data_IF_646653088477
#
_entry.id   IF_646653088477
#
_cell.length_a   1.000
_cell.length_b   1.000
_cell.length_c   1.000
_cell.angle_alpha   90.00
_cell.angle_beta   90.00
_cell.angle_gamma   90.00
#
_symmetry.space_group_name_H-M   'P 1'
#
loop_
_entity.id
_entity.type
_entity.pdbx_description
1 polymer ?
#
# COMPACT_ATOMS: atom_id res chain seq x y z
N UNK A 1 -2.01 20.50 -18.09
CA UNK A 1 -1.96 20.18 -19.20
C UNK A 1 -1.31 19.40 -19.99
N UNK A 2 -2.42 18.41 -19.58
CA UNK A 2 -1.91 17.17 -20.55
C UNK A 2 -3.42 16.32 -21.18
N UNK A 3 -3.71 15.79 -22.09
CA UNK A 3 -5.08 14.95 -21.73
C UNK A 3 -6.14 15.67 -22.61
N UNK A 4 -6.05 16.81 -23.92
CA UNK A 4 -7.13 16.87 -25.30
C UNK A 4 -6.60 16.25 -26.72
N UNK A 5 -5.70 15.70 -26.82
CA UNK A 5 -5.33 15.37 -28.37
C UNK A 5 -5.41 13.56 -28.46
N UNK A 6 -5.75 12.86 -27.70
CA UNK A 6 -5.95 11.35 -27.98
C UNK A 6 -7.37 11.73 -28.13
N UNK A 7 -8.45 12.28 -27.94
CA UNK A 7 -9.78 12.10 -28.84
C UNK A 7 -10.15 12.38 -29.98
N UNK A 8 -9.01 13.31 -30.89
CA UNK A 8 -9.37 13.57 -32.08
C UNK A 8 -8.58 12.73 -33.26
N UNK A 9 -8.33 11.50 -32.73
CA UNK A 9 -7.42 10.77 -33.37
C UNK A 9 -8.01 9.20 -33.72
N UNK A 10 -9.34 9.02 -33.06
CA UNK A 10 -10.59 7.91 -33.22
C UNK A 10 -11.42 8.30 -34.39
N UNK A 11 -11.65 9.44 -34.51
CA UNK A 11 -12.76 9.62 -35.04
C UNK A 11 -12.17 10.10 -36.85
N UNK A 12 -10.83 10.10 -37.06
CA UNK A 12 -10.45 10.25 -38.45
C UNK A 12 -10.42 8.61 -38.99
N UNK A 13 -10.61 7.42 -38.41
CA UNK A 13 -11.13 6.37 -38.67
C UNK A 13 -12.05 5.40 -39.11
N UNK A 14 -13.30 6.25 -38.25
CA UNK A 14 -14.87 5.66 -38.42
C UNK A 14 -15.13 6.73 -39.63
N UNK A 15 -14.27 7.83 -40.35
CA UNK A 15 -15.34 8.64 -41.99
C UNK A 15 -14.50 8.26 -42.89
N UNK A 16 -12.66 6.96 -42.77
CA UNK A 16 -12.38 6.69 -43.97
C UNK A 16 -12.88 5.07 -44.57
N UNK A 17 -13.68 4.37 -43.50
CA UNK A 17 -14.82 3.11 -43.95
C UNK A 17 -16.01 3.25 -44.88
N UNK A 18 -16.88 4.59 -44.43
CA UNK A 18 -18.05 5.02 -45.25
C UNK A 18 -17.99 5.24 -46.48
N UNK A 19 -16.32 5.69 -46.80
CA UNK A 19 -15.91 6.71 -48.60
C UNK A 19 -15.33 5.26 -49.30
N UNK A 20 -15.06 4.49 -48.75
CA UNK A 20 -13.82 2.86 -49.82
C UNK A 20 -15.22 1.89 -50.36
N UNK A 21 -16.40 1.92 -49.72
CA UNK A 21 -17.40 0.94 -50.10
C UNK A 21 -18.26 1.19 -51.48
N UNK A 22 -17.91 2.14 -52.12
CA UNK A 22 -19.01 2.18 -53.46
C UNK A 22 -18.22 1.80 -54.85
N UNK A 23 -18.94 0.62 -55.50
CA UNK A 23 -18.57 0.47 -56.89
C UNK A 23 -17.89 -0.46 -57.37
N UNK A 24 -18.18 -1.57 -58.04
CA UNK A 24 -18.12 -2.13 -59.27
C UNK A 24 -18.79 -3.89 -59.24
N UNK A 25 -19.73 -4.31 -59.57
CA UNK A 25 -20.76 -4.92 -60.15
C UNK A 25 -21.90 -4.62 -61.06
N UNK A 26 -21.80 -4.33 -62.04
CA UNK A 26 -23.06 -3.81 -62.52
C UNK A 26 -23.42 -5.80 -63.51
N UNK A 27 -24.59 -5.66 -63.78
CA UNK A 27 -25.13 -6.57 -64.65
C UNK A 27 -26.59 -6.61 -64.66
N UNK A 28 -27.38 -5.84 -65.57
CA UNK A 28 -29.31 -6.48 -66.37
C UNK A 28 -30.00 -6.30 -65.43
N UNK A 29 -31.03 -5.42 -65.43
CA UNK A 29 -32.23 -5.48 -65.07
C UNK A 29 -32.94 -4.90 -66.32
N UNK A 30 -33.54 -5.83 -67.30
CA UNK A 30 -34.50 -5.35 -67.51
C UNK A 30 -36.00 -4.47 -67.55
N UNK A 31 -35.57 -2.98 -68.05
CA UNK A 31 -36.99 -2.43 -67.90
C UNK A 31 -38.07 -3.20 -68.73
N UNK A 32 -39.31 -3.22 -68.12
CA UNK A 32 -41.08 -2.62 -68.74
C UNK A 32 -41.39 -1.61 -68.09
N UNK A 33 -41.19 -0.33 -68.41
CA UNK A 33 -42.87 0.56 -68.55
C UNK A 33 -44.07 0.48 -68.97
N UNK A 34 -45.10 0.68 -68.66
CA UNK A 34 -46.38 0.45 -69.13
C UNK A 34 -47.44 0.68 -68.04
N UNK A 35 -47.32 1.75 -67.53
CA UNK A 35 -48.40 2.97 -67.34
C UNK A 35 -49.62 2.06 -67.57
N UNK A 36 -50.41 2.25 -66.50
CA UNK A 36 -52.00 2.29 -66.78
C UNK A 36 -52.93 2.84 -68.02
N UNK A 37 -53.65 2.08 -68.50
CA UNK A 37 -54.49 2.83 -70.08
C UNK A 37 -55.82 2.60 -69.03
N UNK A 38 -56.89 3.29 -68.86
CA UNK A 38 -58.05 3.37 -68.70
C UNK A 38 -58.86 3.11 -70.42
N UNK A 39 -59.35 1.86 -70.32
CA UNK A 39 -59.89 2.13 -72.05
C UNK A 39 -61.43 2.20 -71.38
N UNK A 40 -62.20 3.44 -72.24
CA UNK A 40 -63.10 4.03 -72.31
C UNK A 40 -64.23 2.81 -72.49
N UNK A 41 -65.18 2.82 -71.85
CA UNK A 41 -66.89 2.14 -72.40
C UNK A 41 -67.57 3.47 -72.86
N UNK A 42 -68.06 3.76 -73.79
CA UNK A 42 -69.38 4.48 -74.17
C UNK A 42 -69.84 3.53 -75.45
N UNK A 43 -71.03 2.94 -74.94
CA UNK A 43 -72.44 2.78 -75.43
C UNK A 43 -72.55 1.73 -76.62
N UNK A 44 -73.78 1.24 -77.02
CA UNK A 44 -74.83 0.87 -75.76
C UNK A 44 -75.41 0.02 -76.18
N UNK A 45 -76.67 -0.99 -75.34
CA UNK A 45 -77.65 -1.26 -75.33
C UNK A 45 -77.60 -2.49 -76.42
N UNK A 46 -78.19 -3.58 -75.76
CA UNK A 46 -79.46 -4.41 -76.11
C UNK A 46 -79.10 -5.86 -77.35
N UNK A 47 -79.61 -6.98 -77.49
CA UNK A 47 -79.91 -7.73 -76.34
C UNK A 47 -79.95 -9.20 -76.69
N UNK A 48 -80.29 -10.40 -75.91
CA UNK A 48 -80.94 -11.49 -75.76
C UNK A 48 -80.53 -12.41 -77.22
N UNK A 49 -80.27 -13.23 -76.92
CA UNK A 49 -79.90 -14.42 -77.87
C UNK A 49 -78.66 -14.79 -78.56
N UNK A 50 -77.99 -15.88 -77.81
CA UNK A 50 -76.97 -16.40 -78.31
C UNK A 50 -77.14 -17.72 -79.18
N UNK A 51 -76.63 -17.94 -80.18
CA UNK A 51 -76.30 -18.54 -81.24
C UNK A 51 -76.59 -20.57 -81.28
N UNK A 52 -78.48 -20.60 -81.43
CA UNK A 52 -78.54 -22.22 -82.05
C UNK A 52 -79.78 -21.93 -82.46
N UNK A 53 -79.34 -21.30 -83.84
CA UNK A 53 -80.78 -21.36 -84.38
C UNK A 53 -80.59 -20.80 -85.96
N UNK A 54 -79.53 -21.16 -86.72
CA UNK A 54 -79.63 -20.87 -88.20
C UNK A 54 -79.08 -22.33 -89.13
N UNK A 55 -79.80 -22.77 -89.00
CA UNK A 55 -79.78 -23.45 -90.57
C UNK A 55 -81.25 -24.02 -90.85
N UNK A 56 -82.14 -23.21 -91.66
CA UNK A 56 -83.33 -23.85 -92.77
C UNK A 56 -84.65 -23.25 -91.65
N UNK A 57 -84.96 -21.83 -92.74
CA UNK A 57 -86.29 -21.11 -92.92
C UNK A 57 -85.88 -20.00 -94.02
N UNK A 58 -86.43 -20.42 -95.21
CA UNK A 58 -86.49 -19.11 -95.92
C UNK A 58 -88.07 -18.96 -95.91
N UNK A 59 -88.23 -17.66 -95.83
CA UNK A 59 -89.16 -16.53 -95.66
C UNK A 59 -90.61 -16.96 -94.94
N UNK A 60 -91.37 -15.60 -94.24
CA UNK A 60 -92.34 -15.52 -93.55
C UNK A 60 -93.91 -15.64 -94.16
N UNK A 61 -94.73 -15.62 -93.14
CA UNK A 61 -95.97 -14.94 -92.48
C UNK A 61 -96.48 -15.02 -91.66
N UNK A 62 -97.17 -13.83 -91.30
CA UNK A 62 -97.92 -13.46 -90.04
C UNK A 62 -98.87 -14.50 -89.16
N UNK A 63 -98.52 -15.24 -88.16
CA UNK A 63 -99.32 -16.32 -87.48
C UNK A 63 -98.62 -17.79 -87.97
N UNK A 64 -97.79 -17.73 -87.23
CA UNK A 64 -97.51 -19.33 -86.56
C UNK A 64 -96.86 -19.40 -85.41
N UNK A 65 -97.53 -19.75 -84.69
CA UNK A 65 -97.41 -20.18 -83.01
C UNK A 65 -95.98 -21.56 -83.74
N UNK A 66 -94.81 -21.53 -82.36
CA UNK A 66 -94.27 -22.91 -82.77
C UNK A 66 -94.66 -23.56 -80.87
N UNK A 67 -95.10 -24.53 -81.09
CA UNK A 67 -95.29 -25.12 -79.97
C UNK A 67 -94.33 -26.34 -79.96
N UNK A 68 -93.17 -26.94 -78.75
CA UNK A 68 -92.37 -27.50 -78.63
C UNK A 68 -93.21 -28.96 -77.99
N UNK A 69 -92.99 -29.54 -79.06
CA UNK A 69 -92.98 -31.15 -79.17
C UNK A 69 -92.51 -32.14 -78.21
N UNK A 70 -92.02 -31.63 -77.10
CA UNK A 70 -91.43 -32.39 -75.70
C UNK A 70 -92.04 -32.68 -74.42
N UNK A 71 -92.99 -31.34 -74.51
CA UNK A 71 -93.36 -31.77 -73.16
C UNK A 71 -95.43 -31.45 -73.24
N UNK A 72 -95.88 -32.54 -73.88
CA UNK A 72 -97.19 -33.01 -73.63
C UNK A 72 -96.53 -34.31 -72.60
N UNK A 73 -97.11 -34.26 -71.66
CA UNK A 73 -97.01 -35.25 -70.53
C UNK A 73 -98.63 -35.27 -69.72
N UNK A 74 -99.79 -35.27 -70.45
CA UNK A 74 -101.17 -35.40 -70.01
C UNK A 74 -101.16 -37.01 -69.28
N UNK A 75 -101.36 -36.87 -67.47
CA UNK A 75 -101.74 -37.69 -66.73
C UNK A 75 -100.66 -38.35 -65.77
N UNK A 76 -100.79 -38.42 -64.63
CA UNK A 76 -100.09 -38.81 -63.33
C UNK A 76 -99.42 -40.29 -63.56
N UNK A 77 -98.30 -40.80 -63.61
CA UNK A 77 -97.48 -41.36 -63.32
C UNK A 77 -97.13 -42.14 -63.69
N UNK A 78 -95.50 -42.36 -63.94
CA UNK A 78 -94.35 -42.91 -64.58
C UNK A 78 -94.22 -42.43 -65.99
N UNK A 79 -93.46 -41.73 -65.69
CA UNK A 79 -92.40 -41.05 -66.99
C UNK A 79 -90.99 -40.63 -66.76
N UNK A 80 -90.26 -41.42 -65.18
CA UNK A 80 -89.03 -41.18 -65.13
C UNK A 80 -88.39 -42.38 -66.43
N UNK A 81 -87.87 -42.04 -67.63
CA UNK A 81 -86.77 -42.67 -68.31
C UNK A 81 -85.80 -42.66 -67.59
N UNK A 82 -85.46 -44.22 -67.73
CA UNK A 82 -83.41 -44.00 -67.31
C UNK A 82 -82.40 -43.65 -67.56
N UNK A 83 -82.82 -42.97 -68.96
CA UNK A 83 -81.49 -41.68 -69.05
C UNK A 83 -81.31 -40.56 -68.29
N UNK A 84 -82.31 -40.12 -67.26
CA UNK A 84 -82.66 -39.12 -66.81
C UNK A 84 -81.63 -39.08 -65.43
N UNK A 85 -81.88 -40.32 -64.97
CA UNK A 85 -81.19 -41.21 -63.51
C UNK A 85 -80.22 -41.59 -63.95
N UNK A 86 -79.65 -42.34 -64.94
CA UNK A 86 -77.73 -42.02 -65.91
C UNK A 86 -77.47 -41.33 -65.84
N UNK A 87 -78.16 -39.80 -66.57
CA UNK A 87 -77.37 -38.69 -66.28
C UNK A 87 -76.98 -37.88 -65.01
N UNK A 88 -77.62 -38.19 -64.58
CA UNK A 88 -77.67 -37.39 -63.08
C UNK A 88 -76.82 -38.55 -62.03
N UNK A 89 -76.29 -39.59 -62.23
CA UNK A 89 -76.07 -40.46 -61.91
C UNK A 89 -74.15 -40.10 -62.22
N UNK A 90 -74.27 -39.99 -63.33
CA UNK A 90 -73.20 -39.75 -64.03
C UNK A 90 -72.31 -38.24 -63.82
N UNK A 91 -73.59 -37.51 -63.59
CA UNK A 91 -72.96 -36.03 -62.98
C UNK A 91 -72.44 -36.05 -61.52
N UNK A 92 -73.32 -36.85 -60.90
CA UNK A 92 -72.63 -37.18 -59.30
C UNK A 92 -71.00 -37.97 -59.64
N UNK A 93 -70.91 -38.93 -60.46
CA UNK A 93 -70.06 -39.35 -60.64
C UNK A 93 -68.68 -38.38 -60.79
N UNK A 94 -68.53 -37.91 -61.75
CA UNK A 94 -68.28 -36.45 -62.01
C UNK A 94 -67.67 -35.15 -61.03
N UNK A 95 -68.40 -35.63 -60.06
CA UNK A 95 -68.66 -34.44 -59.24
C UNK A 95 -67.44 -34.85 -58.06
N UNK A 96 -68.08 -36.19 -57.96
CA UNK A 96 -67.51 -36.32 -56.69
C UNK A 96 -65.74 -36.65 -57.49
N UNK A 97 -65.52 -37.31 -58.85
CA UNK A 97 -63.72 -37.36 -58.76
C UNK A 97 -63.49 -35.86 -58.97
N UNK A 98 -64.46 -35.01 -59.37
CA UNK A 98 -63.37 -33.75 -59.52
C UNK A 98 -63.08 -33.28 -58.20
N UNK A 99 -64.19 -33.68 -57.28
CA UNK A 99 -64.40 -33.02 -55.41
C UNK A 99 -62.82 -33.78 -54.91
N UNK A 100 -62.61 -35.18 -55.30
CA UNK A 100 -61.02 -35.85 -54.69
C UNK A 100 -60.33 -35.39 -55.47
N UNK A 101 -60.29 -35.48 -56.94
CA UNK A 101 -58.90 -35.09 -57.57
C UNK A 101 -58.31 -33.76 -57.89
N UNK A 102 -59.20 -33.41 -57.92
CA UNK A 102 -59.29 -31.68 -58.13
C UNK A 102 -58.91 -30.42 -57.20
N UNK A 103 -60.17 -30.75 -55.76
CA UNK A 103 -60.60 -30.05 -55.13
C UNK A 103 -59.34 -30.74 -53.72
N UNK A 104 -59.66 -31.57 -53.41
CA UNK A 104 -59.00 -32.09 -52.38
C UNK A 104 -57.33 -32.60 -52.75
N UNK A 105 -57.15 -33.33 -53.78
CA UNK A 105 -55.65 -34.19 -53.93
C UNK A 105 -54.86 -33.12 -54.31
N UNK A 106 -55.86 -32.21 -55.44
CA UNK A 106 -54.72 -30.92 -56.32
C UNK A 106 -54.70 -29.55 -55.42
N UNK A 107 -55.24 -28.91 -54.72
CA UNK A 107 -55.60 -28.09 -54.12
C UNK A 107 -55.37 -28.03 -52.39
N UNK A 108 -56.28 -28.63 -51.68
CA UNK A 108 -56.56 -28.80 -50.57
C UNK A 108 -55.34 -29.23 -49.52
N UNK A 109 -54.94 -30.96 -49.99
CA UNK A 109 -53.85 -31.44 -49.80
C UNK A 109 -52.76 -30.62 -49.81
N UNK A 110 -52.27 -30.43 -50.71
CA UNK A 110 -51.09 -29.42 -51.03
C UNK A 110 -51.32 -28.44 -50.19
N UNK A 111 -51.73 -27.81 -50.28
CA UNK A 111 -52.32 -26.10 -49.29
C UNK A 111 -52.07 -26.40 -47.80
N UNK A 112 -52.31 -27.51 -47.38
CA UNK A 112 -52.04 -27.69 -45.99
C UNK A 112 -51.37 -28.20 -45.40
N UNK A 113 -50.66 -29.35 -46.55
CA UNK A 113 -48.77 -29.36 -46.40
C UNK A 113 -48.27 -27.89 -46.31
N UNK A 114 -48.18 -27.38 -47.22
CA UNK A 114 -47.57 -26.08 -47.68
C UNK A 114 -48.23 -25.34 -45.87
N UNK A 115 -49.12 -25.43 -45.87
CA UNK A 115 -49.52 -24.46 -44.32
C UNK A 115 -48.44 -25.10 -43.22
N UNK A 116 -48.86 -26.36 -42.91
CA UNK A 116 -48.02 -26.97 -42.17
C UNK A 116 -46.35 -27.17 -42.09
N UNK A 117 -45.90 -26.79 -42.93
CA UNK A 117 -44.66 -26.47 -43.37
C UNK A 117 -44.49 -24.94 -43.09
N UNK A 118 -44.85 -24.10 -43.44
CA UNK A 118 -44.97 -22.75 -43.02
C UNK A 118 -44.95 -22.55 -41.48
N UNK A 119 -45.99 -23.32 -40.80
CA UNK A 119 -46.17 -23.13 -38.95
C UNK A 119 -45.27 -24.14 -38.03
N UNK A 120 -44.53 -25.18 -39.03
CA UNK A 120 -43.48 -25.75 -38.35
C UNK A 120 -42.32 -24.58 -38.18
N UNK A 121 -41.99 -24.06 -39.73
CA UNK A 121 -40.95 -23.28 -39.69
C UNK A 121 -40.73 -21.80 -38.75
N UNK A 122 -42.15 -20.95 -39.02
CA UNK A 122 -42.75 -19.99 -38.21
C UNK A 122 -42.19 -20.60 -36.83
N UNK A 123 -43.02 -21.46 -36.26
CA UNK A 123 -42.27 -22.09 -34.62
C UNK A 123 -40.71 -22.40 -34.63
N UNK A 124 -40.30 -23.03 -35.52
CA UNK A 124 -38.96 -22.74 -35.09
C UNK A 124 -37.81 -21.94 -35.19
N UNK A 125 -38.50 -20.61 -35.64
CA UNK A 125 -38.00 -19.45 -36.29
C UNK A 125 -37.84 -18.56 -34.63
N UNK A 126 -39.47 -18.69 -33.86
CA UNK A 126 -39.63 -18.47 -32.46
C UNK A 126 -38.59 -19.17 -31.24
N UNK A 127 -38.61 -20.45 -31.79
CA UNK A 127 -37.64 -21.21 -30.59
C UNK A 127 -36.34 -20.62 -30.98
N UNK A 128 -35.78 -20.88 -32.27
CA UNK A 128 -34.71 -19.97 -32.18
C UNK A 128 -33.72 -18.46 -32.18
N UNK A 129 -34.96 -17.38 -31.91
CA UNK A 129 -35.00 -16.42 -31.31
C UNK A 129 -34.74 -16.23 -29.55
N UNK A 130 -36.14 -17.58 -28.94
CA UNK A 130 -35.88 -17.82 -27.49
C UNK A 130 -34.37 -18.53 -27.21
N UNK A 131 -33.82 -19.05 -28.15
CA UNK A 131 -32.60 -19.98 -28.05
C UNK A 131 -31.77 -18.63 -27.70
N UNK A 132 -31.29 -17.53 -28.74
CA UNK A 132 -30.13 -16.80 -29.31
C UNK A 132 -30.36 -15.55 -27.55
N UNK A 133 -31.70 -15.50 -27.52
CA UNK A 133 -31.97 -14.50 -25.91
C UNK A 133 -31.50 -14.93 -25.01
N UNK A 134 -31.74 -16.83 -24.92
CA UNK A 134 -30.88 -17.28 -23.56
C UNK A 134 -29.56 -17.51 -23.31
N UNK A 135 -29.21 -17.70 -24.50
CA UNK A 135 -27.88 -17.47 -24.87
C UNK A 135 -26.90 -16.08 -24.36
N UNK A 136 -27.57 -14.88 -24.75
CA UNK A 136 -27.16 -13.45 -24.73
C UNK A 136 -27.77 -13.68 -23.37
N UNK A 137 -28.25 -13.92 -22.85
CA UNK A 137 -28.57 -13.06 -21.32
C UNK A 137 -27.89 -14.26 -20.40
N UNK A 138 -26.99 -15.22 -20.64
CA UNK A 138 -26.04 -16.06 -19.82
C UNK A 138 -24.53 -15.70 -20.55
N UNK A 139 -24.24 -14.91 -21.96
CA UNK A 139 -23.49 -14.15 -21.76
C UNK A 139 -22.89 -13.10 -21.11
N UNK A 140 -24.06 -12.00 -20.95
CA UNK A 140 -24.25 -10.88 -20.21
C UNK A 140 -23.86 -11.09 -18.46
N UNK A 141 -24.78 -12.40 -18.38
CA UNK A 141 -24.66 -12.80 -16.60
C UNK A 141 -23.35 -12.82 -16.36
N UNK A 142 -22.63 -13.57 -17.40
CA UNK A 142 -21.44 -13.99 -16.86
C UNK A 142 -20.27 -12.83 -16.89
N UNK A 143 -20.32 -11.56 -17.87
CA UNK A 143 -19.93 -10.49 -18.00
C UNK A 143 -19.98 -9.96 -17.28
N UNK A 144 -20.84 -9.78 -16.12
CA UNK A 144 -21.65 -9.14 -15.40
C UNK A 144 -20.81 -9.43 -14.08
N UNK A 145 -20.54 -11.07 -13.64
CA UNK A 145 -20.17 -11.72 -12.68
C UNK A 145 -19.06 -11.21 -12.57
N UNK A 146 -18.20 -11.93 -14.09
CA UNK A 146 -16.53 -11.40 -14.37
C UNK A 146 -15.85 -9.71 -13.63
N UNK A 147 -17.08 -8.83 -13.95
CA UNK A 147 -16.85 -7.13 -13.53
C UNK A 147 -17.28 -6.90 -12.55
N UNK A 148 -18.00 -7.88 -11.86
CA UNK A 148 -18.05 -7.82 -10.16
C UNK A 148 -17.22 -8.74 -9.53
N UNK A 149 -16.55 -9.54 -10.16
CA UNK A 149 -15.66 -10.00 -9.30
C UNK A 149 -13.83 -9.51 -9.57
N UNK A 150 -13.65 -8.99 -10.53
CA UNK A 150 -12.33 -7.58 -10.90
C UNK A 150 -12.98 -6.51 -9.98
N UNK A 151 -14.07 -6.22 -9.86
CA UNK A 151 -13.84 -4.54 -9.24
C UNK A 151 -13.64 -5.36 -7.50
N UNK A 152 -14.33 -6.58 -7.13
CA UNK A 152 -13.91 -6.95 -5.88
C UNK A 152 -12.30 -6.92 -5.86
N UNK A 153 -11.87 -7.88 -6.95
CA UNK A 153 -10.22 -7.86 -6.37
C UNK A 153 -9.74 -6.97 -6.36
N UNK A 154 -9.70 -6.30 -7.37
CA UNK A 154 -9.76 -4.43 -7.33
C UNK A 154 -9.44 -4.00 -6.43
N UNK A 155 -10.88 -4.28 -5.79
CA UNK A 155 -11.09 -3.31 -4.04
C UNK A 155 -10.14 -4.21 -3.54
N UNK A 156 -10.23 -5.49 -2.96
CA UNK A 156 -9.13 -6.10 -1.98
C UNK A 156 -7.81 -6.34 -2.22
N UNK A 157 -7.40 -5.93 -3.75
CA UNK A 157 -5.61 -5.73 -3.51
C UNK A 157 -5.02 -4.67 -3.72
N UNK A 158 -5.92 -3.73 -3.63
CA UNK A 158 -5.95 -2.20 -3.51
C UNK A 158 -4.84 -1.45 -2.20
N UNK A 159 -3.75 -1.27 -1.92
CA UNK A 159 -3.55 -0.70 -0.44
C UNK A 159 -4.21 -0.08 -0.49
N UNK A 160 -4.70 0.55 0.77
CA UNK A 160 -4.89 2.18 1.23
C UNK A 160 -4.02 3.00 1.62
N UNK A 161 -4.02 3.68 1.62
CA UNK A 161 -3.30 5.16 1.58
C UNK A 161 -2.38 4.58 3.37
N UNK A 162 -2.62 4.74 3.85
CA UNK A 162 -2.03 4.42 5.49
C UNK A 162 -1.21 2.92 5.52
N UNK A 163 -1.84 1.78 4.86
CA UNK A 163 -0.81 0.74 4.39
C UNK A 163 0.71 1.04 3.92
N UNK A 164 0.24 2.41 2.45
CA UNK A 164 1.39 2.59 2.20
C UNK A 164 2.23 3.66 3.60
N UNK A 165 1.80 4.29 4.37
CA UNK A 165 2.48 5.22 4.94
C UNK A 165 3.47 4.76 6.13
N UNK A 166 2.25 2.99 6.41
CA UNK A 166 3.57 2.19 7.42
C UNK A 166 4.30 1.71 6.86
N UNK A 167 4.65 1.25 5.53
CA UNK A 167 5.87 0.66 4.78
C UNK A 167 6.64 1.40 4.55
N UNK A 168 6.27 3.24 3.79
CA UNK A 168 7.24 3.44 3.94
C UNK A 168 7.82 4.48 5.05
N UNK A 169 7.45 4.59 6.13
CA UNK A 169 8.22 5.09 7.34
C UNK A 169 8.99 4.10 7.53
N UNK A 170 8.83 2.48 7.47
CA UNK A 170 9.60 1.45 8.16
C UNK A 170 10.77 1.25 7.18
N UNK A 171 10.86 1.69 5.98
CA UNK A 171 12.36 1.43 4.86
C UNK A 171 13.18 1.86 5.84
N UNK A 172 13.93 2.98 5.97
CA UNK A 172 15.00 3.04 6.49
C UNK A 172 14.91 3.06 7.94
N UNK A 173 14.45 2.25 8.37
CA UNK A 173 14.50 1.82 9.97
C UNK A 173 15.72 0.78 10.33
N UNK A 174 15.27 -0.10 9.41
CA UNK A 174 16.39 -1.18 9.99
C UNK A 174 18.19 -0.33 9.58
N UNK A 175 18.33 0.43 8.63
CA UNK A 175 19.86 1.33 8.40
C UNK A 175 20.10 2.17 9.68
N UNK A 176 19.07 2.54 10.23
CA UNK A 176 19.30 3.70 11.12
C UNK A 176 18.92 2.67 12.21
N UNK A 177 18.81 1.60 12.53
CA UNK A 177 18.73 0.23 13.76
C UNK A 177 20.43 0.15 13.75
N UNK A 178 20.75 -0.25 12.57
CA UNK A 178 22.16 -0.59 12.75
C UNK A 178 23.02 0.23 13.16
N UNK A 179 22.66 1.95 12.68
CA UNK A 179 23.67 3.07 13.07
C UNK A 179 23.73 3.11 14.49
N UNK A 180 22.78 3.07 15.30
CA UNK A 180 22.41 2.86 16.52
C UNK A 180 23.41 2.09 17.56
N UNK A 181 23.34 0.34 16.78
CA UNK A 181 24.40 -0.34 17.38
C UNK A 181 25.65 0.21 17.25
N UNK A 182 25.99 0.56 15.67
CA UNK A 182 27.38 0.48 15.75
C UNK A 182 28.20 2.15 16.64
N UNK A 183 27.12 3.07 16.58
CA UNK A 183 27.37 4.32 17.33
C UNK A 183 27.57 3.90 18.91
N UNK A 184 26.98 2.56 19.02
CA UNK A 184 26.69 2.59 20.86
C UNK A 184 28.35 2.43 20.75
N UNK A 185 28.39 1.18 19.72
CA UNK A 185 29.90 0.43 20.15
C UNK A 185 31.08 1.60 20.18
N UNK A 186 30.79 2.43 19.41
CA UNK A 186 31.92 3.16 19.21
C UNK A 186 32.04 4.19 20.85
N UNK A 187 31.00 4.44 21.03
CA UNK A 187 31.21 5.11 22.08
C UNK A 187 31.20 4.93 23.07
N UNK A 188 30.73 3.45 23.87
CA UNK A 188 30.82 2.50 24.77
C UNK A 188 32.82 2.23 24.67
N UNK A 189 33.55 2.02 23.64
CA UNK A 189 34.85 1.60 23.59
C UNK A 189 35.52 3.22 23.68
N UNK A 190 35.15 4.12 23.19
CA UNK A 190 36.13 5.37 23.67
C UNK A 190 35.69 5.40 25.24
N UNK A 191 34.91 5.63 25.64
CA UNK A 191 34.46 5.87 27.18
C UNK A 191 35.45 4.69 27.60
N UNK A 192 35.49 3.64 27.38
CA UNK A 192 36.44 2.16 28.30
C UNK A 192 37.57 2.50 27.87
N UNK A 193 38.42 3.11 27.06
CA UNK A 193 39.29 3.41 26.41
C UNK A 193 39.91 4.69 27.35
N UNK A 194 39.34 5.62 27.51
CA UNK A 194 39.63 6.41 28.61
C UNK A 194 39.43 6.50 29.82
N UNK A 195 38.79 5.44 30.69
CA UNK A 195 38.98 4.89 32.07
C UNK A 195 40.40 3.74 32.06
N UNK A 196 40.74 3.31 30.81
CA UNK A 196 42.03 2.56 31.26
C UNK A 196 43.70 3.22 30.71
N UNK A 197 43.52 4.07 30.35
CA UNK A 197 44.56 5.01 29.45
C UNK A 197 44.96 4.04 28.37
N UNK A 198 44.26 3.23 27.77
CA UNK A 198 44.54 2.33 26.66
C UNK A 198 44.12 2.85 25.02
N UNK A 199 44.68 4.64 24.77
CA UNK A 199 44.31 5.28 23.81
C UNK A 199 45.03 6.45 23.62
N UNK A 200 44.54 7.72 22.88
CA UNK A 200 45.11 8.62 22.67
C UNK A 200 44.35 9.46 23.46
N UNK A 201 44.73 9.96 24.84
CA UNK A 201 44.06 10.59 25.80
C UNK A 201 45.19 11.65 26.37
N UNK A 202 44.84 13.84 25.75
CA UNK A 202 45.79 14.60 26.19
C UNK A 202 45.98 14.46 27.25
N UNK A 203 46.16 13.42 28.31
CA UNK A 203 47.40 13.13 29.26
C UNK A 203 48.00 12.54 29.62
N UNK A 204 48.79 12.23 28.42
CA UNK A 204 50.02 11.74 28.18
C UNK A 204 51.16 12.45 28.75
N UNK A 205 51.14 13.72 28.82
CA UNK A 205 51.84 15.17 29.51
C UNK A 205 51.60 15.34 31.17
N UNK A 206 50.81 14.49 31.98
CA UNK A 206 50.26 14.47 33.14
C UNK A 206 49.30 14.81 33.44
N UNK A 207 48.53 14.68 34.84
CA UNK A 207 47.38 15.02 35.44
C UNK A 207 46.71 16.58 35.10
N UNK A 208 47.91 17.23 35.25
CA UNK A 208 47.64 18.85 35.05
C UNK A 208 47.51 19.33 33.36
N UNK A 209 47.92 18.38 32.61
CA UNK A 209 47.35 19.05 31.00
C UNK A 209 45.97 18.65 30.91
N UNK A 210 45.54 17.77 31.59
CA UNK A 210 43.69 17.53 31.31
C UNK A 210 43.25 18.73 31.90
N UNK A 211 43.19 18.83 32.89
CA UNK A 211 42.19 19.84 33.46
C UNK A 211 42.68 21.11 32.85
N UNK A 212 43.52 21.10 32.42
CA UNK A 212 43.69 22.40 31.24
C UNK A 212 43.02 22.23 30.37
N UNK A 213 43.42 21.25 29.60
CA UNK A 213 42.66 21.15 28.30
C UNK A 213 41.14 21.14 28.40
N UNK A 214 40.39 20.38 29.87
CA UNK A 214 38.79 20.31 30.06
C UNK A 214 38.74 21.66 30.42
N UNK A 215 39.44 22.22 31.05
CA UNK A 215 38.98 23.84 31.26
C UNK A 215 39.05 24.36 29.51
N UNK A 216 39.60 24.51 29.11
CA UNK A 216 39.91 25.53 27.82
C UNK A 216 38.77 24.89 27.10
N UNK A 217 38.26 23.56 26.91
CA UNK A 217 37.24 23.21 26.45
C UNK A 217 35.62 23.84 26.69
N UNK A 218 36.00 23.95 28.43
CA UNK A 218 34.99 24.84 29.10
C UNK A 218 34.33 26.40 29.01
N UNK A 219 36.18 26.99 29.09
CA UNK A 219 35.68 28.06 28.60
C UNK A 219 35.85 28.85 26.76
N UNK A 220 35.74 27.73 26.18
CA UNK A 220 35.77 28.05 24.40
C UNK A 220 34.75 27.59 24.01
N UNK A 221 33.96 26.79 24.93
CA UNK A 221 32.67 26.33 24.59
C UNK A 221 31.02 26.26 25.07
N UNK A 222 31.43 25.55 26.44
CA UNK A 222 29.93 25.38 27.17
C UNK A 222 30.25 26.53 28.40
N UNK A 223 30.67 27.38 28.54
CA UNK A 223 30.71 28.72 29.64
C UNK A 223 29.56 29.47 29.29
N UNK A 224 28.71 29.52 30.30
CA UNK A 224 27.36 30.61 30.16
C UNK A 224 27.71 32.03 31.11
N UNK A 225 28.05 32.80 30.31
CA UNK A 225 28.13 34.34 30.97
C UNK A 225 26.85 34.49 32.16
N UNK A 226 25.82 34.01 32.30
CA UNK A 226 24.62 34.22 32.67
C UNK A 226 25.02 33.52 34.04
N UNK A 227 25.28 32.16 34.18
CA UNK A 227 25.50 31.96 35.61
C UNK A 227 26.50 32.12 36.40
N UNK A 228 26.99 33.35 36.48
CA UNK A 228 27.81 33.94 37.00
C UNK A 228 27.45 34.55 38.58
N UNK A 229 27.16 33.63 39.09
CA UNK A 229 27.14 33.78 40.31
C UNK A 229 27.73 33.53 41.53
N UNK A 230 28.85 33.12 41.27
CA UNK A 230 30.00 32.67 42.31
C UNK A 230 31.25 32.47 41.63
N UNK A 231 31.93 33.40 41.06
CA UNK A 231 33.07 33.50 40.55
C UNK A 231 33.63 33.24 39.07
N UNK A 232 33.18 32.96 38.62
CA UNK A 232 33.13 32.57 36.92
C UNK A 232 33.48 33.75 36.20
N UNK A 233 33.23 34.73 36.76
CA UNK A 233 32.82 35.61 35.84
C UNK A 233 34.66 36.09 35.01
N UNK A 234 35.98 36.27 35.77
CA UNK A 234 37.04 36.34 34.85
C UNK A 234 37.45 35.16 34.31
N UNK A 235 36.57 33.84 34.55
CA UNK A 235 36.98 32.79 33.76
C UNK A 235 36.05 33.04 32.16
N UNK A 236 35.11 33.55 32.12
CA UNK A 236 34.07 33.30 31.52
C UNK A 236 33.03 34.60 30.92
N UNK A 237 34.57 35.93 30.68
CA UNK A 237 34.17 37.12 30.64
C UNK A 237 33.07 37.20 29.18
N UNK A 238 33.73 36.47 27.66
CA UNK A 238 33.34 36.35 26.82
C UNK A 238 32.32 35.52 26.35
N UNK A 239 32.21 34.45 27.20
CA UNK A 239 31.22 33.31 26.63
C UNK A 239 31.63 32.23 25.79
N UNK A 240 31.19 30.82 25.60
CA UNK A 240 31.80 30.15 24.98
C UNK A 240 30.87 30.52 23.34
N UNK A 241 31.46 29.61 22.35
CA UNK A 241 31.14 29.52 21.15
C UNK A 241 29.63 29.32 21.44
N UNK A 242 28.82 29.49 21.31
CA UNK A 242 27.71 29.58 20.28
C UNK A 242 26.49 29.33 22.24
N UNK A 243 25.56 30.20 22.01
CA UNK A 243 24.53 30.55 22.72
C UNK A 243 23.85 29.70 23.14
N UNK A 244 23.69 28.11 22.38
CA UNK A 244 22.98 26.97 21.87
C UNK A 244 23.82 26.32 22.74
N UNK A 245 24.83 25.86 22.87
CA UNK A 245 25.91 24.89 23.46
C UNK A 245 26.17 25.57 24.98
N UNK A 246 25.98 26.64 25.18
CA UNK A 246 26.36 26.26 26.95
C UNK A 246 25.59 25.93 28.02
N UNK A 247 26.68 25.03 29.16
CA UNK A 247 26.13 24.13 30.06
C UNK A 247 25.83 22.71 29.24
N UNK A 248 26.04 22.35 27.86
CA UNK A 248 25.34 21.00 27.15
C UNK A 248 26.39 19.89 27.93
N UNK A 249 27.57 20.30 28.49
CA UNK A 249 28.75 19.26 29.50
C UNK A 249 27.76 18.75 30.29
N UNK A 250 26.82 19.46 31.44
CA UNK A 250 26.53 19.49 32.56
C UNK A 250 24.59 18.84 32.31
N UNK A 251 23.75 19.91 31.58
CA UNK A 251 22.59 19.31 31.09
C UNK A 251 22.36 18.46 30.49
N UNK A 252 22.05 16.80 31.06
CA UNK A 252 21.79 15.89 30.53
C UNK A 252 20.39 16.35 29.22
N UNK A 253 19.48 17.14 29.96
CA UNK A 253 18.08 17.52 29.56
C UNK A 253 18.33 17.91 28.47
N UNK A 254 19.45 19.32 27.81
CA UNK A 254 19.20 19.93 26.79
C UNK A 254 20.05 18.87 25.67
N UNK A 255 21.29 18.25 26.30
CA UNK A 255 21.82 17.93 25.08
C UNK A 255 21.91 16.51 25.01
N UNK A 256 20.57 15.04 25.52
CA UNK A 256 20.35 14.11 25.13
C UNK A 256 18.86 13.85 25.16
N UNK A 257 18.03 14.12 26.19
CA UNK A 257 16.89 14.00 26.56
C UNK A 257 15.94 14.45 25.76
N UNK A 258 16.18 16.06 25.44
CA UNK A 258 14.55 16.98 24.75
C UNK A 258 15.33 16.54 22.96
N UNK A 259 16.88 16.79 22.39
CA UNK A 259 16.51 16.35 21.02
C UNK A 259 16.20 14.80 20.43
N UNK A 260 14.94 14.99 19.43
CA UNK A 260 15.16 13.46 18.91
C UNK A 260 16.35 12.73 18.01
N UNK A 261 17.15 13.67 17.71
CA UNK A 261 17.82 13.37 16.66
C UNK A 261 19.42 14.30 16.99
N UNK A 262 20.50 13.25 17.24
CA UNK A 262 21.45 13.56 17.38
C UNK A 262 22.72 13.71 16.10
N UNK A 263 23.14 14.96 15.67
CA UNK A 263 24.29 14.86 14.62
C UNK A 263 25.37 14.14 15.19
N UNK A 264 25.31 12.83 15.15
CA UNK A 264 26.51 11.77 15.16
C UNK A 264 26.52 11.00 14.47
N UNK A 265 27.46 10.32 13.67
CA UNK A 265 27.68 9.04 12.82
C UNK A 265 29.30 8.41 12.75
N UNK A 266 29.50 7.86 13.11
CA UNK A 266 30.64 6.77 13.03
C UNK A 266 30.78 5.41 12.17
N UNK A 267 29.90 5.63 11.24
CA UNK A 267 30.18 4.97 10.34
C UNK A 267 31.00 4.85 9.11
N UNK A 268 31.78 3.82 8.56
CA UNK A 268 33.44 4.52 7.89
C UNK A 268 32.92 4.54 6.68
N UNK A 269 31.96 4.85 6.06
CA UNK A 269 31.56 5.05 4.59
C UNK A 269 31.25 6.67 4.77
N UNK A 270 31.23 7.72 5.46
CA UNK A 270 31.16 8.92 5.37
C UNK A 270 32.50 9.76 4.99
N UNK A 271 33.15 8.82 4.18
CA UNK A 271 34.77 9.70 3.96
C UNK A 271 35.33 10.42 5.24
N UNK A 272 36.38 10.89 5.21
CA UNK A 272 37.20 11.31 6.60
C UNK A 272 36.27 12.10 7.39
N UNK A 273 35.23 11.62 8.20
CA UNK A 273 35.09 12.36 9.42
C UNK A 273 36.16 12.31 10.15
N UNK A 274 37.20 13.20 9.62
CA UNK A 274 38.23 13.32 9.87
C UNK A 274 39.41 14.56 9.25
N UNK A 275 38.35 15.35 8.24
CA UNK A 275 39.38 16.45 7.62
C UNK A 275 38.68 17.69 8.73
N UNK A 276 37.32 17.86 8.65
CA UNK A 276 36.78 19.14 9.34
C UNK A 276 36.24 18.53 11.41
N UNK A 277 37.09 17.97 11.79
CA UNK A 277 37.18 17.71 13.39
C UNK A 277 35.57 16.91 13.29
N UNK A 278 35.29 16.51 14.76
CA UNK A 278 34.24 15.76 15.43
C UNK A 278 32.83 16.83 15.32
N UNK A 279 31.95 16.51 15.16
CA UNK A 279 30.55 17.43 15.28
C UNK A 279 30.80 17.77 16.66
N UNK A 280 30.05 19.10 16.59
CA UNK A 280 29.72 20.00 17.64
C UNK A 280 29.16 19.05 18.77
N UNK A 281 27.79 17.94 17.89
CA UNK A 281 27.07 17.40 19.13
C UNK A 281 28.13 16.29 19.32
N UNK A 282 29.20 15.70 18.25
CA UNK A 282 29.56 14.40 19.10
C UNK A 282 30.94 15.07 20.28
N UNK A 283 31.03 16.31 19.94
CA UNK A 283 31.84 16.93 21.36
C UNK A 283 31.11 17.34 22.72
N UNK A 284 30.18 18.01 22.27
CA UNK A 284 28.62 18.08 23.60
C UNK A 284 28.45 16.79 24.00
N UNK A 285 28.77 15.54 23.68
CA UNK A 285 28.11 13.89 23.95
C UNK A 285 29.20 13.44 25.00
N UNK A 286 30.43 13.61 24.14
CA UNK A 286 31.70 13.05 24.95
C UNK A 286 32.51 14.17 25.91
N UNK A 287 32.20 15.47 26.35
CA UNK A 287 32.13 16.17 27.52
C UNK A 287 30.87 15.85 28.49
N UNK A 288 29.89 15.27 28.05
CA UNK A 288 28.82 14.91 28.97
C UNK A 288 29.30 13.44 29.45
N UNK A 289 29.30 12.81 28.58
CA UNK A 289 29.90 11.62 28.89
C UNK A 289 30.78 11.45 29.52
N UNK A 290 31.97 12.10 29.85
CA UNK A 290 33.22 12.59 30.67
C UNK A 290 33.06 12.65 31.71
N UNK A 291 32.01 14.07 31.55
CA UNK A 291 31.71 14.52 33.40
C UNK A 291 31.30 13.35 33.93
N UNK A 292 29.97 13.17 33.36
CA UNK A 292 29.21 11.65 33.85
C UNK A 292 29.63 10.39 34.46
N UNK A 293 30.56 10.06 33.67
CA UNK A 293 30.94 8.36 33.76
C UNK A 293 32.89 8.24 34.40
N UNK A 294 33.24 9.73 34.22
CA UNK A 294 34.68 9.52 34.61
C UNK A 294 35.52 11.37 34.47
N UNK A 295 35.05 12.05 35.17
CA UNK A 295 35.33 13.11 35.20
C UNK A 295 36.50 13.18 35.20
N UNK A 296 37.69 12.23 36.40
CA UNK A 296 38.96 11.85 36.48
C UNK A 296 39.05 10.63 35.67
N UNK A 297 39.52 10.65 34.57
CA UNK A 297 40.77 9.05 33.99
C UNK A 297 41.76 9.15 35.40
N UNK A 298 42.15 8.13 35.51
CA UNK A 298 42.90 6.95 36.00
C UNK A 298 44.42 7.79 35.85
N UNK A 299 45.30 7.71 36.79
CA UNK A 299 46.80 8.41 36.97
C UNK A 299 47.49 7.46 36.06
N UNK A 300 48.49 7.78 35.27
CA UNK A 300 49.66 6.84 34.58
C UNK A 300 50.58 6.32 35.86
N UNK A 301 50.13 4.81 35.86
CA UNK A 301 50.97 4.23 37.09
C UNK A 301 52.31 3.87 36.41
N UNK A 302 53.42 4.30 37.32
CA UNK A 302 55.00 4.52 36.80
C UNK A 302 55.24 2.79 36.71
N UNK A 303 56.17 2.34 35.95
CA UNK A 303 56.62 0.91 36.58
C UNK A 303 57.47 0.48 37.83
N UNK A 304 58.20 1.27 38.12
CA UNK A 304 57.95 1.21 39.81
C UNK A 304 57.42 1.27 41.08
N UNK A 305 56.42 1.64 40.46
CA UNK A 305 54.82 1.45 41.36
C UNK A 305 54.11 0.14 41.38
N UNK A 306 54.40 -0.79 40.36
CA UNK A 306 54.08 -1.89 39.59
C UNK A 306 54.87 -3.34 39.87
N UNK A 307 56.39 -3.04 39.57
CA UNK A 307 57.25 -3.86 40.10
C UNK A 307 58.70 -3.29 40.71
N UNK A 308 58.78 -4.28 41.28
CA UNK A 308 60.66 -4.06 42.09
C UNK A 308 60.97 -3.66 40.94
N UNK A 309 62.39 -3.02 41.35
CA UNK A 309 63.70 -3.52 40.62
C UNK A 309 63.81 -4.54 39.95
N UNK A 310 63.55 -5.57 40.99
CA UNK A 310 64.11 -7.54 40.57
C UNK A 310 62.98 -8.35 39.36
N UNK A 311 61.96 -7.00 38.97
CA UNK A 311 60.87 -7.33 37.97
C UNK A 311 59.74 -8.06 38.79
N UNK A 312 59.65 -8.44 40.27
CA UNK A 312 58.57 -8.97 40.63
C UNK A 312 57.50 -8.05 40.96
N UNK A 313 56.63 -7.99 40.69
CA UNK A 313 55.35 -7.21 41.08
C UNK A 313 54.99 -6.81 42.33
N UNK A 314 54.95 -5.85 42.78
CA UNK A 314 54.47 -5.10 44.04
C UNK A 314 53.38 -5.30 44.73
N UNK A 315 53.05 -6.13 45.27
CA UNK A 315 51.63 -6.65 46.05
C UNK A 315 50.49 -5.38 45.89
N UNK A 316 51.12 -3.73 46.15
CA UNK A 316 50.13 -2.86 46.86
C UNK A 316 50.07 -2.46 45.42
N UNK A 317 51.11 -2.59 44.53
CA UNK A 317 50.80 -1.80 43.19
C UNK A 317 49.57 -2.95 42.24
N UNK A 318 49.99 -4.14 42.53
CA UNK A 318 48.73 -4.81 41.77
C UNK A 318 47.87 -4.62 42.18
N UNK A 319 47.40 -4.56 43.64
CA UNK A 319 46.11 -4.60 44.77
C UNK A 319 45.25 -3.18 43.33
N UNK A 320 46.30 -2.55 44.00
CA UNK A 320 45.54 -1.01 43.41
C UNK A 320 44.83 -0.81 41.85
N UNK A 321 45.78 -1.63 40.78
CA UNK A 321 45.39 -1.48 39.80
C UNK A 321 44.46 -2.20 39.72
N UNK A 322 44.49 -3.65 40.19
CA UNK A 322 42.52 -4.21 40.16
C UNK A 322 41.33 -3.38 40.93
N UNK A 323 41.81 -2.37 41.65
CA UNK A 323 40.98 -1.82 41.97
C UNK A 323 40.49 -0.77 40.79
N UNK A 324 41.47 -0.24 40.45
CA UNK A 324 41.34 0.67 39.25
C UNK A 324 40.73 -0.03 38.60
N UNK A 325 40.57 -1.30 37.74
CA UNK A 325 39.82 -2.28 36.45
C UNK A 325 38.97 -2.72 37.21
N UNK A 326 38.88 -2.76 38.12
CA UNK A 326 37.48 -3.37 38.91
C UNK A 326 36.27 -1.75 38.75
N UNK A 327 36.67 -0.53 39.16
CA UNK A 327 36.22 0.97 39.06
C UNK A 327 35.73 0.84 37.60
N UNK A 328 37.02 1.15 36.44
CA UNK A 328 36.34 1.09 35.22
C UNK A 328 35.69 -0.21 34.91
N UNK A 329 35.29 -1.34 35.38
CA UNK A 329 34.31 -2.08 34.82
C UNK A 329 33.14 -1.78 35.53
N UNK A 330 32.60 -1.01 36.52
CA UNK A 330 31.81 -0.81 37.12
C UNK A 330 31.20 1.03 36.92
N UNK A 331 32.20 1.41 35.92
CA UNK A 331 31.49 2.67 35.03
C UNK A 331 31.28 2.39 33.46
N UNK A 332 31.68 1.41 33.37
CA UNK A 332 31.80 0.92 31.65
C UNK A 332 30.39 0.07 31.52
N UNK A 333 29.81 -0.33 32.65
CA UNK A 333 28.25 -0.81 32.55
C UNK A 333 27.12 0.44 32.86
N UNK A 334 27.27 1.70 33.23
CA UNK A 334 26.75 2.91 33.54
C UNK A 334 26.53 3.95 31.92
N UNK A 335 28.08 3.70 31.37
CA UNK A 335 28.78 4.21 30.33
C UNK A 335 28.06 3.12 28.79
N UNK A 336 27.80 2.23 28.83
CA UNK A 336 26.82 1.41 27.70
C UNK A 336 25.87 2.04 27.75
N UNK A 337 25.15 2.14 29.00
CA UNK A 337 23.73 1.87 29.51
C UNK A 337 23.53 3.93 28.47
N UNK A 338 24.72 5.25 29.00
CA UNK A 338 23.93 5.47 28.49
C UNK A 338 24.65 5.89 26.31
N UNK A 339 25.51 5.18 26.50
CA UNK A 339 25.62 4.88 24.61
C UNK A 339 24.65 4.43 23.80
N UNK A 340 23.71 3.64 24.51
CA UNK A 340 22.71 2.98 24.06
C UNK A 340 21.46 3.91 23.79
N UNK A 341 21.66 4.48 24.95
CA UNK A 341 20.31 5.84 24.60
C UNK A 341 20.97 6.72 23.55
N UNK A 342 21.96 7.07 23.80
CA UNK A 342 22.85 8.02 22.03
C UNK A 342 22.73 7.55 21.06
N UNK A 343 22.63 5.63 20.80
CA UNK A 343 22.93 5.25 19.57
C UNK A 343 21.90 5.41 19.31
N UNK A 344 20.52 4.97 19.79
CA UNK A 344 18.67 4.84 19.60
C UNK A 344 18.72 7.11 18.77
N UNK A 345 19.08 7.73 18.73
CA UNK A 345 19.20 8.94 18.94
C UNK A 345 20.35 9.42 17.25
N UNK A 346 21.33 8.63 17.37
CA UNK A 346 21.99 8.66 16.57
C UNK A 346 21.47 9.13 15.62
N UNK A 347 22.23 9.57 14.47
CA UNK A 347 21.66 10.14 12.42
C UNK A 347 20.84 8.74 11.84
N UNK A 348 20.27 8.83 11.00
CA UNK A 348 20.12 7.64 10.38
C UNK A 348 19.77 7.97 8.97
N UNK A 349 18.88 7.30 8.22
CA UNK A 349 19.53 7.44 6.86
C UNK A 349 18.71 8.42 5.64
N UNK A 350 18.52 9.39 5.09
CA UNK A 350 17.87 10.38 4.46
C UNK A 350 16.21 9.79 3.85
N UNK A 351 16.72 8.51 3.25
CA UNK A 351 15.60 7.95 2.26
C UNK A 351 14.04 8.19 2.99
N UNK A 352 14.08 8.34 4.81
CA UNK A 352 12.13 8.45 5.08
C UNK A 352 12.08 9.77 5.61
N UNK A 353 13.05 10.97 5.60
CA UNK A 353 13.04 12.10 5.41
C UNK A 353 11.91 13.25 5.05
N UNK A 354 11.23 13.39 3.87
CA UNK A 354 10.33 13.91 3.15
C UNK A 354 9.26 13.17 3.59
N UNK A 355 8.52 11.89 3.91
CA UNK A 355 7.97 10.94 4.67
C UNK A 355 7.47 11.46 6.23
N UNK A 356 8.44 11.91 6.81
CA UNK A 356 8.15 12.05 7.75
C UNK A 356 7.94 13.97 8.29
N UNK A 357 8.46 14.60 7.19
CA UNK A 357 8.32 15.80 7.17
C UNK A 357 6.42 15.68 7.08
N UNK A 358 6.04 15.10 5.55
CA UNK A 358 4.75 15.15 5.15
C UNK A 358 3.98 15.22 6.36
N UNK A 359 4.10 14.04 7.24
CA UNK A 359 3.19 12.84 8.35
C UNK A 359 2.97 14.44 9.28
N UNK A 360 4.45 14.98 10.00
CA UNK A 360 4.11 16.32 10.72
C UNK A 360 3.73 17.17 10.43
N UNK A 361 3.76 17.89 9.28
CA UNK A 361 3.26 18.77 8.82
C UNK A 361 1.33 18.48 8.69
N UNK A 362 1.11 17.40 8.30
CA UNK A 362 -0.22 17.27 8.68
C UNK A 362 -1.08 16.72 9.80
N UNK A 363 -0.39 16.55 11.03
CA UNK A 363 -0.60 16.74 12.41
C UNK A 363 -0.44 17.85 12.63
N UNK A 364 -0.29 19.13 12.18
CA UNK A 364 -0.29 21.07 12.51
C UNK A 364 0.87 21.00 13.61
N UNK A 365 1.94 20.45 12.69
CA UNK A 365 3.27 20.83 13.93
C UNK A 365 3.25 22.00 12.79
N UNK A 366 4.05 23.24 13.30
CA UNK A 366 4.78 24.60 12.49
C UNK A 366 5.71 23.46 11.64
N UNK A 367 6.52 24.00 10.77
CA UNK A 367 7.37 23.66 10.31
C UNK A 367 8.75 23.79 10.66
N UNK A 368 8.62 24.79 11.56
CA UNK A 368 9.97 24.92 12.55
C UNK A 368 10.02 24.31 13.79
N UNK A 369 9.11 23.89 14.19
CA UNK A 369 9.35 22.81 15.55
C UNK A 369 9.43 21.32 14.83
N UNK A 370 8.94 21.34 13.38
CA UNK A 370 9.31 19.83 12.87
C UNK A 370 10.80 19.83 12.74
N UNK A 371 11.43 21.22 12.07
CA UNK A 371 12.94 21.31 11.89
C UNK A 371 13.41 20.83 13.25
N UNK A 372 12.90 21.75 14.29
CA UNK A 372 13.96 21.55 15.33
C UNK A 372 13.29 19.78 15.91
N UNK A 373 12.48 19.34 16.00
CA UNK A 373 12.38 17.69 16.00
C UNK A 373 13.37 16.57 14.91
N UNK A 374 13.76 17.23 14.27
CA UNK A 374 14.37 16.63 12.72
C UNK A 374 16.14 16.76 13.20
N UNK A 375 16.19 17.57 14.68
CA UNK A 375 17.71 17.66 14.94
C UNK A 375 17.68 19.30 13.84
N UNK A 376 17.24 20.02 13.19
CA UNK A 376 17.57 21.10 12.99
C UNK A 376 17.71 22.43 13.33
N UNK A 377 18.57 22.35 13.83
CA UNK A 377 19.75 24.02 14.09
C UNK A 377 20.53 24.22 13.20
N UNK A 378 20.68 24.87 12.21
CA UNK A 378 21.68 25.24 10.89
C UNK A 378 22.70 24.94 10.62
N UNK A 379 22.88 22.78 10.49
CA UNK A 379 23.49 22.22 9.92
C UNK A 379 22.90 21.20 9.00
N UNK A 380 23.67 21.01 7.92
CA UNK A 380 22.85 21.35 6.35
C UNK A 380 22.27 19.59 6.29
N UNK A 381 22.14 18.88 7.38
CA UNK A 381 21.55 17.18 7.47
C UNK A 381 20.37 16.60 7.83
N UNK A 382 19.33 16.76 7.45
CA UNK A 382 18.01 16.24 7.89
C UNK A 382 18.04 14.74 8.12
N UNK A 383 18.62 13.96 8.55
CA UNK A 383 18.64 12.86 9.01
C UNK A 383 17.90 11.71 10.08
N UNK A 384 16.45 11.47 9.85
CA UNK A 384 15.69 10.70 11.20
C UNK A 384 16.34 9.97 12.02
N UNK A 385 16.84 10.19 13.13
CA UNK A 385 17.21 9.25 14.16
C UNK A 385 16.51 7.80 14.51
N UNK A 386 16.97 6.43 14.45
CA UNK A 386 16.32 5.26 15.11
C UNK A 386 14.48 5.81 16.30
N UNK A 387 15.17 6.83 16.95
CA UNK A 387 14.04 6.69 18.18
C UNK A 387 13.20 7.77 17.69
N UNK A 388 13.38 9.03 16.93
CA UNK A 388 12.08 9.77 16.03
C UNK A 388 11.01 8.97 15.51
N UNK A 389 11.83 7.83 14.50
CA UNK A 389 11.28 7.10 13.66
C UNK A 389 10.23 5.94 14.55
N UNK A 390 10.52 5.65 15.54
CA UNK A 390 9.57 4.74 16.34
C UNK A 390 8.87 5.63 16.84
N UNK A 391 9.07 6.94 18.06
CA UNK A 391 8.08 7.69 18.33
C UNK A 391 6.78 7.94 17.08
N UNK A 392 7.26 7.99 15.89
CA UNK A 392 5.99 8.34 14.89
C UNK A 392 5.53 7.15 14.27
N UNK A 393 6.15 5.85 14.68
CA UNK A 393 5.25 4.61 14.54
C UNK A 393 4.75 4.27 15.06
N UNK A 394 5.25 4.43 16.56
CA UNK A 394 4.36 3.95 17.67
C UNK A 394 3.44 4.55 18.28
N UNK A 395 3.41 6.27 18.46
CA UNK A 395 2.56 7.22 19.00
C UNK A 395 2.01 7.90 18.13
N UNK A 396 2.42 8.63 17.54
CA UNK A 396 2.25 10.08 16.57
C UNK A 396 1.18 9.90 15.77
N UNK A 397 1.57 8.64 15.06
CA UNK A 397 0.52 7.84 13.78
C UNK A 397 -0.95 7.64 13.99
N UNK A 398 -1.22 7.00 15.57
CA UNK A 398 -2.22 6.90 15.85
C UNK A 398 -3.18 7.46 16.28
N UNK A 399 -2.60 9.40 17.02
CA UNK A 399 -3.15 10.15 16.84
C UNK A 399 -3.03 11.39 15.64
N UNK A 400 -3.87 10.52 14.42
CA UNK A 400 -4.11 11.12 13.19
C UNK A 400 -5.30 10.96 12.71
N UNK A 401 -6.58 11.29 12.87
CA UNK A 401 -7.76 11.23 12.59
C UNK A 401 -7.97 10.13 11.33
N UNK A 402 -7.15 10.87 10.23
CA UNK A 402 -7.33 9.99 8.92
C UNK A 402 -7.18 8.34 8.83
N UNK A 403 -6.19 7.81 9.97
CA UNK A 403 -5.73 6.45 10.55
C UNK A 403 -7.50 5.79 10.98
N UNK A 404 -7.96 6.73 11.45
CA UNK A 404 -9.21 5.98 12.16
C UNK A 404 -10.28 5.58 10.92
N UNK A 405 -9.99 6.54 9.86
CA UNK A 405 -10.80 6.67 8.53
C UNK A 405 -10.82 5.51 7.66
N UNK A 406 -9.15 5.13 7.64
CA UNK A 406 -8.74 4.46 6.61
C UNK A 406 -9.03 2.81 7.66
N UNK A 407 -9.35 2.52 8.90
CA UNK A 407 -9.44 1.23 9.22
C UNK A 407 -11.13 0.72 8.61
N UNK A 408 -12.05 1.87 8.48
CA UNK A 408 -13.32 1.81 8.18
C UNK A 408 -13.32 1.23 6.60
N UNK A 409 -12.43 1.21 5.96
CA UNK A 409 -12.47 1.25 4.41
C UNK A 409 -13.04 0.02 4.02
N UNK A 410 -11.73 -1.43 4.27
CA UNK A 410 -11.71 -2.71 3.95
C UNK A 410 -11.19 -3.46 4.57
N UNK A 411 -11.39 -4.67 5.06
CA UNK A 411 -11.45 -5.61 6.23
C UNK A 411 -10.11 -6.26 5.80
N UNK A 412 -9.52 -6.47 4.67
CA UNK A 412 -8.30 -6.46 4.37
C UNK A 412 -7.34 -5.89 4.65
N UNK A 413 -7.98 -4.17 4.49
CA UNK A 413 -6.43 -3.36 4.86
C UNK A 413 -6.73 -3.55 6.33
N UNK A 414 -7.12 -3.50 7.10
CA UNK A 414 -6.90 -4.00 8.78
C UNK A 414 -6.55 -4.98 9.27
N UNK A 415 -6.58 -6.03 8.34
CA UNK A 415 -5.27 -7.08 8.47
C UNK A 415 -4.17 -6.90 8.56
N UNK A 416 -3.71 -5.87 7.07
CA UNK A 416 -3.12 -5.79 6.84
C UNK A 416 -2.19 -4.78 7.95
N UNK A 417 -2.84 -3.48 8.46
CA UNK A 417 -2.19 -2.76 9.13
C UNK A 417 -2.11 -3.68 10.59
N UNK A 418 -3.45 -4.12 10.95
CA UNK A 418 -3.12 -5.09 12.16
C UNK A 418 -1.62 -6.33 12.22
N UNK A 419 -1.26 -6.61 11.23
CA UNK A 419 0.23 -7.26 10.99
C UNK A 419 1.57 -6.45 11.01
N UNK A 420 1.15 -4.97 10.60
CA UNK A 420 2.30 -4.06 10.44
C UNK A 420 1.80 -3.58 11.84
N UNK A 421 1.37 -3.29 12.67
CA UNK A 421 1.24 -2.57 14.16
C UNK A 421 1.85 -3.98 14.75
N UNK A 422 1.30 -5.11 15.01
CA UNK A 422 2.24 -6.39 15.37
C UNK A 422 3.48 -6.85 15.31
N UNK A 423 4.06 -6.30 13.87
CA UNK A 423 5.42 -5.97 13.50
C UNK A 423 6.22 -5.08 14.39
N UNK A 424 5.91 -4.06 14.47
CA UNK A 424 6.33 -2.58 15.10
C UNK A 424 6.24 -2.81 17.00
N UNK A 425 5.05 -3.53 17.52
CA UNK A 425 4.60 -4.47 18.99
C UNK A 425 6.28 -5.15 19.22
N UNK A 426 6.87 -6.01 17.96
CA UNK A 426 7.86 -6.69 18.21
C UNK A 426 9.28 -6.48 18.59
N UNK A 427 9.68 -5.63 17.47
CA UNK A 427 10.61 -4.49 17.53
C UNK A 427 10.82 -3.40 19.08
N UNK A 428 9.43 -3.10 19.39
CA UNK A 428 9.34 -2.37 20.60
C UNK A 428 8.98 -3.34 21.69
N UNK A 429 8.76 -4.16 21.78
CA UNK A 429 9.47 -5.89 22.76
C UNK A 429 11.04 -6.06 23.27
N UNK A 430 11.61 -6.02 21.63
CA UNK A 430 12.68 -6.24 21.59
C UNK A 430 13.38 -5.30 22.42
N UNK A 431 13.31 -4.02 21.98
CA UNK A 431 14.25 -2.86 22.75
C UNK A 431 13.89 -2.14 23.88
N UNK A 432 12.29 -3.14 24.46
CA UNK A 432 12.52 -3.09 26.34
C UNK A 432 12.92 -4.23 26.83
N UNK A 433 12.73 -5.59 26.25
CA UNK A 433 13.86 -6.60 26.67
C UNK A 433 15.46 -6.05 26.72
N UNK A 434 16.28 -5.12 25.70
CA UNK A 434 17.06 -5.03 25.27
C UNK A 434 17.35 -3.77 26.54
N UNK A 435 16.45 -2.89 27.44
CA UNK A 435 16.58 -1.89 28.41
C UNK A 435 16.57 -2.91 29.55
N UNK A 436 15.78 -3.98 29.49
CA UNK A 436 15.35 -4.57 31.26
C UNK A 436 17.31 -5.23 30.97
N UNK A 437 17.77 -5.40 30.05
CA UNK A 437 18.42 -6.39 30.72
C UNK A 437 19.84 -5.49 31.11
N UNK A 438 19.60 -4.25 30.57
CA UNK A 438 20.66 -3.01 30.91
C UNK A 438 20.70 -2.70 32.38
N UNK A 439 19.01 -2.39 32.75
CA UNK A 439 18.53 -1.71 34.03
C UNK A 439 18.96 -3.05 34.64
N UNK A 440 19.05 -4.36 34.52
CA UNK A 440 19.68 -5.89 35.05
C UNK A 440 20.82 -5.01 35.61
N UNK A 441 21.74 -5.03 34.61
CA UNK A 441 23.16 -5.03 34.90
C UNK A 441 23.52 -3.59 36.11
N UNK A 442 22.85 -2.72 35.62
CA UNK A 442 23.08 -1.40 36.45
C UNK A 442 22.77 -1.84 37.99
N UNK A 443 21.54 -2.66 37.85
CA UNK A 443 21.01 -2.92 39.19
C UNK A 443 22.29 -3.38 40.13
N UNK A 444 22.60 -4.63 39.50
CA UNK A 444 23.45 -5.77 40.27
C UNK A 444 25.04 -4.95 40.30
N UNK A 445 25.47 -3.95 39.61
CA UNK A 445 26.63 -3.15 39.59
C UNK A 445 26.08 -2.41 41.04
N UNK A 446 24.87 -2.08 41.35
CA UNK A 446 24.80 -1.13 42.39
C UNK A 446 24.23 -1.79 43.60
N UNK A 447 23.80 -2.80 43.49
CA UNK A 447 24.18 -4.01 45.02
C UNK A 447 25.37 -4.09 45.21
N UNK A 448 26.11 -4.47 44.18
CA UNK A 448 28.05 -4.83 44.18
C UNK A 448 28.48 -3.25 44.88
N UNK A 449 27.92 -2.39 44.95
CA UNK A 449 28.80 -1.10 45.76
C UNK A 449 28.10 -1.58 46.92
N UNK A 450 26.75 -1.60 47.36
CA UNK A 450 26.10 -1.80 48.74
C UNK A 450 27.03 -2.87 49.62
N UNK A 451 27.02 -3.79 48.97
CA UNK A 451 27.92 -5.11 49.65
C UNK A 451 29.06 -4.77 49.80
N UNK A 452 29.67 -4.21 49.00
CA UNK A 452 31.36 -4.00 49.21
C UNK A 452 31.75 -2.48 50.37
N UNK A 453 30.63 -1.61 50.82
CA UNK A 453 30.63 -0.66 52.08
C UNK A 453 30.16 -1.40 53.06
N UNK A 454 28.98 -2.39 52.69
CA UNK A 454 28.42 -3.16 53.82
C UNK A 454 29.98 -3.95 54.68
N UNK A 455 30.43 -4.76 53.32
CA UNK A 455 31.70 -5.77 53.85
C UNK A 455 32.72 -5.03 54.92
N UNK A 456 33.51 -4.00 54.32
CA UNK A 456 34.25 -2.79 55.18
C UNK A 456 33.53 -2.25 56.32
N UNK A 457 32.75 -2.13 56.33
CA UNK A 457 32.24 -1.97 57.96
C UNK A 457 31.70 -2.83 58.77
N UNK A 458 31.55 -4.28 58.34
CA UNK A 458 31.94 -5.46 59.54
C UNK A 458 33.76 -5.60 59.57
N UNK A 459 34.44 -5.73 58.52
CA UNK A 459 36.10 -5.74 58.26
C UNK A 459 36.45 -4.85 59.58
N UNK A 460 35.88 -3.76 59.37
CA UNK A 460 36.79 -2.63 60.18
C UNK A 460 35.97 -2.75 62.03
N UNK A 461 34.86 -3.39 62.00
CA UNK A 461 34.22 -3.20 63.06
C UNK A 461 34.48 -4.79 63.93
N UNK A 462 35.04 -5.97 62.89
CA UNK A 462 36.09 -7.06 63.42
C UNK A 462 37.16 -6.88 63.86
N UNK A 463 38.10 -6.06 62.80
CA UNK A 463 39.64 -5.74 63.40
C UNK A 463 39.31 -4.88 64.77
N UNK A 464 38.40 -3.94 65.31
CA UNK A 464 38.32 -3.19 66.43
C UNK A 464 38.32 -4.22 67.10
N UNK A 465 37.11 -5.24 67.04
CA UNK A 465 36.70 -6.30 68.16
C UNK A 465 38.20 -6.96 68.63
N UNK A 466 39.19 -7.98 67.48
CA UNK A 466 39.92 -8.27 67.31
C UNK A 466 41.31 -7.61 68.42
N UNK A 467 41.41 -6.14 68.34
CA UNK A 467 41.83 -5.66 68.60
C UNK A 467 42.07 -4.92 70.28
N UNK A 468 40.71 -5.11 70.05
CA UNK A 468 39.74 -5.32 71.59
C UNK A 468 39.68 -6.39 72.25
N UNK A 469 40.83 -7.55 71.97
CA UNK A 469 40.79 -8.98 72.29
C UNK A 469 39.65 -10.01 72.59
N UNK A 470 38.54 -9.27 72.15
CA UNK A 470 37.25 -10.24 72.45
C UNK A 470 37.06 -11.18 71.26
N UNK A 471 37.72 -11.40 70.05
CA UNK A 471 37.58 -12.22 69.11
C UNK A 471 38.60 -13.37 69.20
N UNK A 472 38.39 -14.61 68.99
CA UNK A 472 39.49 -15.70 68.65
C UNK A 472 39.88 -15.85 67.30
N UNK A 473 40.90 -15.78 66.84
CA UNK A 473 41.13 -16.09 65.25
C UNK A 473 40.85 -17.11 64.88
N UNK A 474 40.32 -16.62 63.45
CA UNK A 474 39.56 -17.61 62.89
C UNK A 474 40.40 -17.86 61.67
N UNK A 475 40.39 -19.30 61.80
CA UNK A 475 41.86 -20.24 61.07
C UNK A 475 41.42 -19.80 59.70
N UNK A 476 42.47 -19.53 58.86
CA UNK A 476 42.91 -18.83 57.41
C UNK A 476 42.24 -19.99 56.73
#
# INVERSE_FOLDING_TARGET
MINRQKIFQGLKILALFVLLGGGLFAVSSPLFSGKAYAGLCLFPCSPCCGPLCVQGVEACDTNCGCTSTKQTCPKIGKCVTGSTIAHITDEFIRHRDWLILTVWDAHVLPAMLLMTEQLTTTAMYQALGIGMLLDAKHQLETQALFQKLHARAHKDYHPSRGVCTFGTNMRSLAASDRNAEFSQIVIAARNLQRNLLSGEIYTSSGPGSKTRSDLDLFLRVFCNPSDNAEGLKKLCDEGGEGADRYNKDVDYTRTLDRPFTLEINFTPDVGPMGIDGATPDENDLFALGANLYGHEPPPHLPEGYLASDDMKPKLTGALNYMDLRALAAKRAVAANSFAAIVGMKAQGEEEVKPYIKAILKKMGIPEEDIKDMMGYKERKKEKPSYYLQMELLTKKLYQYPVFYTELYDKPANVARTDVAMRAIGNIQKRDIYRSLLRSEAIMSVWLETLLDDSQKEIKNETDRLSQEGKVLPIPE
#
